data_IF_566924284226
#
_entry.id   IF_566924284226
#
_cell.length_a   1.000
_cell.length_b   1.000
_cell.length_c   1.000
_cell.angle_alpha   90.00
_cell.angle_beta   90.00
_cell.angle_gamma   90.00
#
_symmetry.space_group_name_H-M   'P 1'
#
loop_
_entity.id
_entity.type
_entity.pdbx_description
1 polymer ?
#
# COMPACT_ATOMS: atom_id res chain seq x y z
N UNK A 1 -1.41 0.49 -12.47
CA UNK A 1 -0.64 -0.07 -12.92
C UNK A 1 0.87 0.34 -12.25
N UNK A 2 0.82 -0.49 -11.45
CA UNK A 2 2.15 -0.10 -10.61
C UNK A 2 3.87 -0.18 -11.45
N UNK A 3 4.36 0.88 -11.80
CA UNK A 3 5.57 0.53 -12.81
C UNK A 3 6.53 -0.09 -12.01
N UNK A 4 7.43 -1.16 -12.82
CA UNK A 4 8.48 -1.95 -12.04
C UNK A 4 8.73 -2.21 -10.82
N UNK A 5 8.37 -2.86 -10.29
CA UNK A 5 8.16 -3.74 -9.36
C UNK A 5 9.77 -4.66 -9.71
N UNK A 6 10.44 -4.21 -9.71
CA UNK A 6 11.82 -5.50 -9.09
C UNK A 6 12.07 -5.72 -7.86
N UNK A 7 11.73 -6.83 -7.91
CA UNK A 7 11.14 -7.65 -6.45
C UNK A 7 12.47 -7.65 -5.53
N UNK A 8 13.59 -6.96 -5.93
CA UNK A 8 14.83 -6.42 -4.66
C UNK A 8 14.60 -4.83 -4.03
N UNK A 9 13.84 -3.92 -4.48
CA UNK A 9 14.11 -2.69 -4.13
C UNK A 9 13.49 -2.69 -2.62
N UNK A 10 12.54 -3.12 -2.00
CA UNK A 10 11.77 -3.57 -0.95
C UNK A 10 12.61 -4.39 0.21
N UNK A 11 13.58 -4.62 -0.12
CA UNK A 11 14.55 -5.68 0.57
C UNK A 11 15.91 -4.97 0.79
N UNK A 12 16.47 -4.21 -0.19
CA UNK A 12 17.65 -3.66 0.01
C UNK A 12 17.51 -2.42 1.22
N UNK A 13 16.17 -2.00 0.78
CA UNK A 13 16.44 -0.16 1.56
C UNK A 13 14.82 -0.05 2.04
N UNK A 14 15.01 0.14 3.51
CA UNK A 14 13.77 -0.26 3.58
C UNK A 14 13.62 0.43 4.52
N UNK A 15 14.26 1.86 4.68
CA UNK A 15 14.05 3.17 4.48
C UNK A 15 14.01 4.21 3.49
N UNK A 16 13.45 3.58 2.20
CA UNK A 16 12.97 4.70 1.27
C UNK A 16 11.29 4.88 1.01
N UNK A 17 11.41 5.47 0.48
CA UNK A 17 10.19 6.74 0.58
C UNK A 17 9.25 5.99 -0.25
N UNK A 18 8.04 5.27 0.65
CA UNK A 18 7.10 5.03 -0.05
C UNK A 18 6.07 5.70 -1.25
N UNK A 19 6.71 7.24 -1.35
CA UNK A 19 5.98 7.89 -2.50
C UNK A 19 6.67 7.20 -3.97
N UNK A 20 7.84 6.90 -3.97
CA UNK A 20 8.48 6.73 -5.01
C UNK A 20 7.85 5.39 -5.61
N UNK A 21 7.03 4.27 -5.14
CA UNK A 21 6.45 3.74 -5.53
C UNK A 21 5.22 3.05 -6.04
N UNK A 22 4.33 4.01 -4.84
CA UNK A 22 2.94 4.05 -4.73
C UNK A 22 2.15 5.64 -5.35
N UNK A 23 1.18 5.34 -5.66
CA UNK A 23 0.55 6.65 -5.36
C UNK A 23 -0.10 7.28 -3.96
N UNK A 24 -0.21 8.83 -4.17
CA UNK A 24 -0.71 8.75 -2.52
C UNK A 24 -1.97 8.19 -2.16
N UNK A 25 -3.22 7.72 -3.04
CA UNK A 25 -4.18 7.23 -3.01
C UNK A 25 -3.54 6.06 -2.85
N UNK A 26 -3.00 5.37 -3.33
CA UNK A 26 -2.63 3.82 -2.91
C UNK A 26 -2.40 3.64 -1.36
N UNK A 27 -1.41 4.53 -1.14
CA UNK A 27 -0.56 4.51 0.37
C UNK A 27 -1.47 5.06 1.25
N UNK A 28 -2.18 5.87 1.28
CA UNK A 28 -3.62 6.08 1.80
C UNK A 28 -4.61 5.10 1.81
N UNK A 29 -5.01 4.04 1.15
CA UNK A 29 -6.16 3.54 1.14
C UNK A 29 -5.44 2.21 2.12
N UNK A 30 -3.79 1.69 1.80
CA UNK A 30 -3.28 1.39 2.96
C UNK A 30 -3.29 0.96 3.94
N UNK A 31 -3.23 2.40 4.56
CA UNK A 31 -3.18 2.85 6.24
C UNK A 31 -5.06 2.62 6.66
N UNK A 32 -6.14 3.31 5.56
CA UNK A 32 -7.14 3.48 6.17
C UNK A 32 -7.95 1.98 5.97
N UNK A 33 -7.46 0.72 5.27
CA UNK A 33 -7.96 -0.29 5.52
C UNK A 33 -7.31 -1.35 6.45
N UNK A 34 -6.28 -0.95 6.73
CA UNK A 34 -5.46 -1.46 8.17
C UNK A 34 -5.70 -0.97 8.90
N UNK A 35 -6.59 0.04 9.07
CA UNK A 35 -6.44 0.94 10.30
C UNK A 35 -5.63 1.62 10.82
N UNK A 36 -4.62 1.69 10.50
CA UNK A 36 -3.03 2.17 10.86
C UNK A 36 -2.98 3.47 10.96
N UNK A 37 -2.21 4.65 11.98
CA UNK A 37 -2.28 5.91 11.97
C UNK A 37 -1.11 6.03 10.88
N UNK A 38 -1.48 6.96 9.57
CA UNK A 38 -0.39 7.13 9.04
C UNK A 38 0.92 8.19 9.16
N UNK A 39 2.16 8.04 9.32
CA UNK A 39 3.50 8.71 9.76
C UNK A 39 3.54 9.88 8.52
N UNK A 40 3.96 11.10 8.66
CA UNK A 40 4.58 11.52 7.93
C UNK A 40 5.29 11.68 6.67
N UNK A 41 5.86 10.81 7.14
CA UNK A 41 6.49 9.80 5.42
C UNK A 41 6.56 8.66 5.86
N UNK A 42 5.79 8.14 4.86
CA UNK A 42 5.98 6.48 4.87
C UNK A 42 6.68 5.89 4.32
N UNK A 43 7.55 5.01 4.71
CA UNK A 43 8.60 3.77 4.31
C UNK A 43 7.56 3.25 3.15
N UNK A 44 8.54 2.89 2.23
CA UNK A 44 8.47 1.76 1.44
C UNK A 44 8.33 0.32 1.94
N UNK A 45 8.75 -0.84 3.06
CA UNK A 45 8.29 -1.30 3.47
C UNK A 45 7.37 -1.47 4.57
N UNK A 46 7.22 -0.20 5.03
CA UNK A 46 5.87 -0.22 5.79
C UNK A 46 4.56 -0.34 5.10
N UNK A 47 4.27 0.22 3.97
CA UNK A 47 3.33 0.15 3.32
C UNK A 47 3.14 -1.17 2.57
N UNK A 48 4.28 -1.82 2.41
CA UNK A 48 4.40 -3.15 1.41
C UNK A 48 3.84 -4.42 2.52
N UNK A 49 4.59 -3.98 3.81
CA UNK A 49 3.86 -5.33 4.53
C UNK A 49 2.28 -4.94 5.05
N UNK A 50 2.16 -3.73 5.05
CA UNK A 50 0.60 -3.20 5.28
C UNK A 50 -0.64 -3.81 4.28
N UNK A 51 0.24 -3.82 3.17
CA UNK A 51 -1.04 -4.30 1.78
C UNK A 51 -0.31 -5.97 1.83
N UNK A 52 0.79 -6.18 2.23
CA UNK A 52 0.69 -7.86 2.14
C UNK A 52 0.07 -7.97 3.38
N UNK A 53 -0.44 -7.51 4.80
CA UNK A 53 -1.36 -7.68 5.70
C UNK A 53 -2.82 -7.98 5.46
N UNK A 54 -2.94 -6.94 4.37
CA UNK A 54 -4.36 -7.34 3.68
C UNK A 54 -4.40 -8.51 3.04
N UNK A 55 -3.59 -8.73 2.32
CA UNK A 55 -3.67 -10.16 1.76
C UNK A 55 -3.30 -11.75 2.41
N UNK A 56 -3.72 -11.42 3.82
CA UNK A 56 -3.35 -12.45 4.88
C UNK A 56 -1.77 -12.70 5.19
N UNK A 57 -0.86 -11.66 5.36
CA UNK A 57 0.45 -11.92 5.88
C UNK A 57 0.02 -11.53 7.39
N UNK A 58 0.24 -12.50 8.09
CA UNK A 58 -0.06 -11.97 9.72
C UNK A 58 1.20 -11.19 10.41
N UNK A 59 2.51 -10.76 9.91
CA UNK A 59 3.55 -9.71 10.27
C UNK A 59 3.76 -9.96 12.14
N UNK A 60 3.99 -11.73 12.07
CA UNK A 60 4.44 -12.16 13.60
C UNK A 60 6.02 -11.35 13.72
N UNK A 61 6.38 -11.40 14.95
CA UNK A 61 8.14 -11.60 14.72
C UNK A 61 8.64 -12.81 14.26
N UNK A 62 9.54 -12.58 13.42
CA UNK A 62 10.01 -14.01 13.00
C UNK A 62 9.60 -14.38 11.51
N UNK A 63 8.36 -14.37 10.98
CA UNK A 63 7.97 -14.76 9.63
C UNK A 63 8.33 -14.29 8.61
N UNK A 64 9.67 -13.29 8.58
CA UNK A 64 10.20 -12.95 7.72
C UNK A 64 9.76 -11.99 6.71
N UNK A 65 9.87 -12.24 5.43
CA UNK A 65 9.18 -10.99 4.51
C UNK A 65 8.65 -11.69 3.84
N UNK A 66 7.12 -10.79 3.62
CA UNK A 66 6.07 -11.34 2.52
C UNK A 66 6.32 -12.13 1.66
N UNK A 67 5.56 -12.84 1.01
CA UNK A 67 5.64 -13.21 -0.06
C UNK A 67 4.97 -12.84 -1.19
N UNK A 68 4.82 -13.21 -2.80
CA UNK A 68 4.65 -12.37 -3.75
C UNK A 68 3.07 -12.47 -3.82
N UNK A 69 2.46 -13.85 -3.55
CA UNK A 69 0.87 -14.33 -3.27
C UNK A 69 0.58 -13.02 -2.34
N UNK A 70 1.09 -13.32 -1.26
CA UNK A 70 0.04 -12.10 -0.24
C UNK A 70 0.11 -10.27 -0.48
N UNK A 71 1.21 -10.48 -1.36
CA UNK A 71 1.33 -8.58 -2.08
C UNK A 71 0.81 -8.28 -2.48
N UNK A 72 0.54 -9.70 -3.92
CA UNK A 72 -0.60 -9.19 -4.96
C UNK A 72 -1.98 -8.85 -4.58
N UNK A 73 -2.17 -10.18 -3.90
CA UNK A 73 -3.88 -9.86 -2.88
C UNK A 73 -4.51 -8.87 -2.34
N UNK A 74 -3.27 -8.01 -1.30
CA UNK A 74 -3.00 -6.84 -0.82
C UNK A 74 -3.24 -5.42 -2.04
N UNK A 75 -2.64 -5.62 -2.71
CA UNK A 75 -2.17 -4.44 -4.18
C UNK A 75 -3.83 -4.71 -4.28
N UNK A 76 -4.43 -5.61 -5.31
CA UNK A 76 -5.45 -5.54 -5.54
C UNK A 76 -6.80 -4.62 -4.65
N UNK A 77 -6.69 -5.04 -3.57
CA UNK A 77 -7.52 -4.33 -2.61
C UNK A 77 -7.35 -2.90 -1.99
N UNK A 78 -6.26 -2.33 -2.47
CA UNK A 78 -5.42 -0.87 -2.22
C UNK A 78 -5.66 -0.44 -3.44
N UNK A 79 -5.83 -1.41 -4.75
CA UNK A 79 -5.97 -0.75 -5.65
C UNK A 79 -7.44 0.00 -5.84
N UNK A 80 -8.68 -1.23 -5.73
CA UNK A 80 -9.88 -0.64 -5.79
C UNK A 80 -10.19 0.39 -4.93
N UNK A 81 -9.79 0.64 -3.48
CA UNK A 81 -9.91 1.75 -2.54
C UNK A 81 -9.08 2.97 -2.82
N UNK A 82 -8.46 2.89 -3.90
CA UNK A 82 -7.98 4.27 -3.91
C UNK A 82 -8.21 4.50 -5.34
N UNK A 83 -8.80 3.82 -6.13
CA UNK A 83 -10.00 3.81 -6.98
C UNK A 83 -11.41 4.39 -6.67
N UNK A 84 -11.23 3.68 -5.50
CA UNK A 84 -13.06 4.44 -4.82
C UNK A 84 -12.58 5.69 -4.12
N UNK A 85 -11.53 5.96 -3.90
CA UNK A 85 -11.44 7.30 -3.06
C UNK A 85 -11.40 8.14 -3.77
N UNK A 86 -10.63 8.53 -5.18
CA UNK A 86 -10.73 9.14 -6.24
C UNK A 86 -12.34 9.16 -6.91
N UNK A 87 -12.60 8.43 -6.98
CA UNK A 87 -14.36 8.84 -7.62
C UNK A 87 -14.69 9.73 -6.33
N UNK A 88 -15.23 8.67 -5.44
CA UNK A 88 -15.36 10.13 -4.09
C UNK A 88 -15.60 11.40 -4.19
N UNK A 89 -13.96 11.65 -4.40
CA UNK A 89 -13.54 13.21 -4.53
C UNK A 89 -14.16 14.09 -5.68
N UNK A 90 -14.51 12.89 -6.78
CA UNK A 90 -14.81 13.66 -8.13
C UNK A 90 -16.46 13.72 -8.06
N UNK A 91 -16.92 12.86 -7.34
CA UNK A 91 -18.68 12.48 -7.20
C UNK A 91 -18.69 14.27 -6.00
N UNK A 92 -17.90 14.14 -5.01
CA UNK A 92 -18.01 15.46 -4.26
C UNK A 92 -17.79 16.88 -4.63
N UNK A 93 -17.32 16.63 -5.74
CA UNK A 93 -17.14 17.90 -6.88
C UNK A 93 -18.45 18.48 -7.49
N UNK A 94 -19.11 17.70 -8.13
CA UNK A 94 -20.23 17.72 -9.08
C UNK A 94 -21.74 18.63 -8.56
N UNK A 95 -21.76 18.96 -7.23
CA UNK A 95 -22.56 19.27 -6.61
C UNK A 95 -22.33 21.04 -7.60
N UNK A 96 -22.90 21.48 -8.85
CA UNK A 96 -23.43 22.68 -9.25
C UNK A 96 -24.50 22.28 -10.20
#
# INVERSE_FOLDING_TARGET
>A
MARGLSDAHGRTCPDLDAHLFFDPDEIRSAYLLTQVRRPAQPKLNEVLRLIARLGGFLARKGDGEPGAKTIWLGLRDVHIAAKTLRLLRDDGGSCV
#
